data_IF_135541892219
#
_entry.id   IF_135541892219
#
_cell.length_a   1.000
_cell.length_b   1.000
_cell.length_c   1.000
_cell.angle_alpha   90.00
_cell.angle_beta   90.00
_cell.angle_gamma   90.00
#
_symmetry.space_group_name_H-M   'P 1'
#
loop_
_entity.id
_entity.type
_entity.pdbx_description
1 polymer ?
#
# COMPACT_ATOMS: atom_id res chain seq x y z
N UNK A 1 11.50 -22.07 16.45
CA UNK A 1 11.82 -21.04 15.73
C UNK A 1 11.07 -21.26 14.54
N UNK A 2 10.04 -21.04 14.21
CA UNK A 2 9.36 -20.67 13.03
C UNK A 2 9.58 -19.47 12.16
N UNK A 3 10.35 -19.75 11.26
CA UNK A 3 10.68 -18.76 10.48
C UNK A 3 9.53 -18.02 9.60
N UNK A 4 8.73 -17.13 10.86
CA UNK A 4 7.59 -16.71 10.17
C UNK A 4 8.44 -15.32 9.17
N UNK A 5 8.21 -15.64 7.89
CA UNK A 5 8.27 -15.10 6.61
C UNK A 5 7.85 -13.87 6.48
N UNK A 6 8.93 -12.39 6.59
CA UNK A 6 8.07 -11.69 6.65
C UNK A 6 7.81 -11.18 5.85
N UNK A 7 5.90 -10.25 6.20
CA UNK A 7 5.70 -9.63 4.99
C UNK A 7 6.04 -9.02 3.71
N UNK A 8 7.59 -8.38 3.83
CA UNK A 8 8.02 -7.87 3.09
C UNK A 8 8.61 -8.84 2.37
N UNK A 9 8.87 -10.11 2.44
CA UNK A 9 9.49 -11.37 1.55
C UNK A 9 8.40 -11.68 1.08
N UNK A 10 6.97 -11.66 1.48
CA UNK A 10 6.06 -12.27 0.35
C UNK A 10 5.70 -11.46 0.15
N UNK A 11 5.66 -10.52 -0.23
CA UNK A 11 4.98 -9.37 -0.77
C UNK A 11 5.74 -9.00 -2.19
N UNK A 12 7.66 -9.39 -2.06
CA UNK A 12 8.46 -9.61 -2.93
C UNK A 12 8.85 -10.24 -3.72
N UNK A 13 8.42 -11.65 -3.11
CA UNK A 13 8.12 -12.88 -4.28
C UNK A 13 6.75 -12.76 -4.84
N UNK A 14 5.75 -12.22 -5.03
CA UNK A 14 4.54 -12.12 -5.40
C UNK A 14 4.78 -11.81 -6.81
N UNK A 15 4.38 -11.73 -7.97
CA UNK A 15 4.31 -11.60 -9.29
C UNK A 15 3.16 -10.33 -9.44
N UNK A 16 3.06 -9.25 -9.92
CA UNK A 16 1.36 -8.62 -9.53
C UNK A 16 1.34 -7.95 -10.73
N UNK A 17 2.50 -8.39 -11.75
CA UNK A 17 2.46 -7.46 -13.04
C UNK A 17 1.06 -8.19 -14.06
N UNK A 18 0.56 -9.04 -13.72
CA UNK A 18 -0.38 -9.83 -14.23
C UNK A 18 -1.77 -8.69 -14.13
N UNK A 19 -1.91 -8.49 -12.98
CA UNK A 19 -2.85 -7.74 -12.11
C UNK A 19 -3.07 -6.68 -12.41
N UNK A 20 -1.94 -5.68 -12.53
CA UNK A 20 -1.89 -4.09 -12.82
C UNK A 20 -2.91 -3.59 -13.30
N UNK A 21 -3.03 -3.78 -14.53
CA UNK A 21 -4.27 -3.47 -15.55
C UNK A 21 -4.95 -3.82 -14.76
N UNK A 22 -5.30 -4.77 -14.63
CA UNK A 22 -7.16 -4.55 -13.84
C UNK A 22 -7.00 -4.13 -12.73
N UNK A 23 -6.56 -3.85 -11.78
CA UNK A 23 -6.45 -3.41 -10.77
C UNK A 23 -6.25 -1.77 -10.74
N UNK A 24 -6.05 -1.38 -11.82
CA UNK A 24 -5.99 -0.09 -12.29
C UNK A 24 -6.66 0.83 -12.88
N UNK A 25 -7.53 -0.25 -13.62
CA UNK A 25 -9.62 0.12 -14.02
C UNK A 25 -10.00 1.26 -13.45
N UNK A 26 -10.38 0.53 -12.62
CA UNK A 26 -11.59 1.10 -11.41
C UNK A 26 -11.15 2.94 -11.30
N UNK A 27 -9.59 3.18 -11.30
CA UNK A 27 -8.89 4.36 -10.67
C UNK A 27 -8.25 5.00 -11.88
N UNK A 28 -8.99 6.50 -11.57
CA UNK A 28 -9.13 7.65 -12.61
C UNK A 28 -7.14 7.92 -12.82
N UNK A 29 -7.05 7.72 -14.19
CA UNK A 29 -6.15 8.02 -14.57
C UNK A 29 -5.41 9.50 -14.94
N UNK A 30 -6.31 9.62 -15.39
CA UNK A 30 -6.27 11.46 -16.04
C UNK A 30 -7.76 11.84 -15.42
N UNK A 31 -7.19 13.63 -14.92
CA UNK A 31 -8.27 14.38 -14.74
C UNK A 31 -7.99 15.77 -13.38
N UNK A 32 -9.08 16.66 -13.43
CA UNK A 32 -8.89 17.83 -12.04
C UNK A 32 -9.01 17.05 -11.15
N UNK A 33 -7.81 16.76 -10.62
CA UNK A 33 -8.37 16.11 -8.41
C UNK A 33 -6.54 15.74 -8.50
N UNK A 34 -6.67 15.40 -7.06
CA UNK A 34 -5.25 14.82 -6.29
C UNK A 34 -4.73 13.54 -7.23
N UNK A 35 -3.53 13.60 -7.58
CA UNK A 35 -3.37 12.46 -8.53
C UNK A 35 -3.59 11.03 -7.79
N UNK A 36 -4.21 9.99 -8.18
CA UNK A 36 -5.08 8.81 -7.60
C UNK A 36 -3.68 7.41 -7.22
N UNK A 37 -3.71 7.64 -5.97
CA UNK A 37 -2.46 6.63 -5.46
C UNK A 37 -2.46 5.62 -5.90
N UNK A 38 -1.19 5.02 -5.98
CA UNK A 38 -0.89 4.00 -6.99
C UNK A 38 -1.83 3.02 -6.77
N UNK A 39 -2.70 2.39 -7.73
CA UNK A 39 -3.55 1.34 -7.36
C UNK A 39 -3.05 0.32 -7.17
N UNK A 40 -1.44 -0.51 -7.52
CA UNK A 40 -0.58 -1.56 -6.73
C UNK A 40 -0.47 -1.08 -5.47
N UNK A 41 -0.17 0.32 -4.94
CA UNK A 41 0.33 0.37 -3.82
C UNK A 41 -0.58 0.04 -2.60
N UNK A 42 -1.92 0.23 -3.17
CA UNK A 42 -2.82 0.22 -1.78
C UNK A 42 -3.50 -1.17 -2.12
N UNK A 43 -3.42 -1.83 -3.18
CA UNK A 43 -3.95 -3.39 -3.13
C UNK A 43 -2.95 -4.01 -2.46
N UNK A 44 -1.28 -3.86 -2.23
CA UNK A 44 -0.28 -4.62 -1.22
C UNK A 44 -0.51 -4.17 -0.33
N UNK A 45 -0.98 -2.45 0.25
CA UNK A 45 -1.29 -2.58 2.12
C UNK A 45 -3.03 -3.18 2.28
N UNK A 46 -3.53 -3.40 1.58
CA UNK A 46 -4.99 -4.35 1.65
C UNK A 46 -3.77 -5.77 2.00
N UNK A 47 -3.01 -6.10 0.97
CA UNK A 47 -2.11 -7.95 1.27
C UNK A 47 -1.81 -7.13 3.05
N UNK A 48 -1.12 -6.59 3.32
CA UNK A 48 -0.35 -6.16 4.58
C UNK A 48 -1.45 -6.67 5.29
N UNK A 49 -2.48 -5.31 5.46
CA UNK A 49 -3.29 -5.90 6.40
C UNK A 49 -4.08 -7.24 6.74
N UNK A 50 -4.31 -8.11 5.72
CA UNK A 50 -4.73 -9.27 5.55
C UNK A 50 -3.74 -9.99 6.82
N UNK A 51 -2.33 -10.15 6.23
CA UNK A 51 -1.46 -10.64 6.13
C UNK A 51 -1.00 -10.57 7.91
N UNK A 52 -0.85 -9.43 8.61
CA UNK A 52 -0.51 -9.08 9.82
C UNK A 52 -2.01 -8.80 11.05
N UNK A 53 -3.41 -9.28 10.46
CA UNK A 53 -4.39 -9.37 10.97
C UNK A 53 -4.77 -8.23 11.66
N UNK A 54 -3.91 -7.13 10.83
CA UNK A 54 -4.42 -5.30 11.61
C UNK A 54 -6.18 -4.69 11.30
N UNK A 55 -6.27 -4.63 12.47
CA UNK A 55 -8.06 -4.78 13.03
C UNK A 55 -8.53 -3.15 11.93
N UNK A 56 -7.62 -1.84 11.93
CA UNK A 56 -8.35 -1.13 11.70
C UNK A 56 -7.28 -0.02 10.22
N UNK A 57 -7.64 0.57 9.19
CA UNK A 57 -6.83 0.96 8.47
C UNK A 57 -5.89 2.18 8.61
N UNK A 58 -7.14 3.03 9.97
CA UNK A 58 -5.87 3.88 10.45
C UNK A 58 -4.47 3.71 11.31
N UNK A 59 -4.63 1.62 11.40
CA UNK A 59 -3.61 1.54 12.28
C UNK A 59 -2.61 0.89 11.20
N UNK A 60 -2.95 0.39 9.93
CA UNK A 60 -2.56 0.36 8.85
C UNK A 60 -1.38 0.91 8.30
N UNK A 61 -2.36 2.48 8.32
CA UNK A 61 -1.73 3.78 7.74
C UNK A 61 -0.31 4.17 9.47
N UNK A 62 -0.42 3.93 10.14
CA UNK A 62 0.36 4.31 11.14
C UNK A 62 1.71 3.55 10.87
N UNK A 63 1.21 1.62 10.34
CA UNK A 63 2.62 1.04 10.70
C UNK A 63 3.16 1.49 9.26
N UNK A 64 2.84 1.56 8.11
CA UNK A 64 3.09 1.44 6.56
C UNK A 64 3.89 3.35 6.93
N UNK A 65 3.61 4.16 7.79
CA UNK A 65 4.59 5.38 8.17
C UNK A 65 5.86 4.94 9.06
N UNK A 66 5.75 4.13 9.95
CA UNK A 66 6.99 3.94 11.12
C UNK A 66 7.58 2.45 10.32
N UNK A 67 7.42 2.40 9.43
CA UNK A 67 8.09 0.68 8.56
C UNK A 67 8.71 1.07 7.55
N UNK A 68 9.85 1.75 6.83
CA UNK A 68 10.29 2.16 5.70
C UNK A 68 10.37 1.22 4.62
N UNK A 69 10.49 -0.27 5.19
CA UNK A 69 10.71 -1.80 4.11
C UNK A 69 9.20 -1.56 3.69
N UNK A 70 7.94 -1.41 4.76
CA UNK A 70 6.62 -1.62 4.07
C UNK A 70 6.30 -0.08 3.75
N UNK A 71 6.73 0.73 3.52
CA UNK A 71 6.29 1.97 2.85
C UNK A 71 6.85 1.92 1.23
N UNK A 72 8.19 1.29 1.41
CA UNK A 72 8.73 1.54 -0.18
C UNK A 72 7.80 -0.05 -0.72
N UNK A 73 8.14 -1.12 -0.13
CA UNK A 73 6.90 -1.90 -1.17
C UNK A 73 6.03 -1.73 -1.40
N UNK A 74 4.93 -0.86 -0.64
CA UNK A 74 3.73 -0.78 -1.07
C UNK A 74 3.66 0.57 -2.07
N UNK A 75 4.84 0.75 -2.55
CA UNK A 75 4.86 2.49 -3.12
C UNK A 75 4.12 3.18 -2.55
N UNK A 76 4.18 3.83 -1.53
CA UNK A 76 3.78 4.92 -0.70
C UNK A 76 4.78 5.88 -1.13
N UNK A 77 4.30 7.16 -1.79
CA UNK A 77 4.92 7.75 -1.80
C UNK A 77 4.88 8.98 -0.67
N UNK A 78 5.81 9.98 -0.21
CA UNK A 78 6.20 10.81 0.69
C UNK A 78 5.06 11.72 0.54
N UNK A 79 4.55 12.46 -0.86
CA UNK A 79 3.74 13.11 -1.36
C UNK A 79 2.26 12.63 -0.86
N UNK A 80 1.72 11.30 -0.66
CA UNK A 80 0.79 10.73 -0.56
C UNK A 80 0.33 11.12 1.39
N UNK A 81 1.67 11.59 2.27
CA UNK A 81 0.72 11.84 3.73
C UNK A 81 0.38 13.15 3.86
N UNK A 82 -0.07 14.03 2.86
CA UNK A 82 -0.84 14.72 3.67
C UNK A 82 -2.24 14.81 3.62
N UNK A 83 -2.44 14.36 5.28
CA UNK A 83 -3.39 14.70 5.72
C UNK A 83 -3.62 15.53 7.17
N UNK A 84 -3.16 16.79 6.41
CA UNK A 84 -2.57 17.83 6.99
C UNK A 84 -2.55 19.02 6.48
N UNK A 85 -3.30 19.96 6.51
CA UNK A 85 -4.59 20.87 6.80
C UNK A 85 -5.40 21.23 6.27
N UNK A 86 -6.33 21.38 6.25
CA UNK A 86 -7.36 21.97 5.84
C UNK A 86 -8.53 22.70 7.20
N UNK A 87 -7.93 23.53 7.78
CA UNK A 87 -8.53 24.70 7.94
C UNK A 87 -10.02 24.64 8.25
#
# INVERSE_FOLDING_TARGET
MDEHMDVVSILSMLNLNNIETTISQPYIKSGAGRPSRKPLGIFKALIVKQLRRIPSDRELYRRLWNDEALRLICDIEERENHITHRS
#
